data_IF_501654584994
#
_entry.id   IF_501654584994
#
_cell.length_a   1.000
_cell.length_b   1.000
_cell.length_c   1.000
_cell.angle_alpha   90.00
_cell.angle_beta   90.00
_cell.angle_gamma   90.00
#
_symmetry.space_group_name_H-M   'P 1'
#
loop_
_entity.id
_entity.type
_entity.pdbx_description
1 polymer ?
#
# COMPACT_ATOMS: atom_id res chain seq x y z
N UNK A 1 16.10 11.79 -10.30
CA UNK A 1 15.13 10.88 -11.59
C UNK A 1 15.39 12.07 -12.84
N UNK A 2 15.29 11.61 -13.72
CA UNK A 2 14.89 12.77 -15.18
C UNK A 2 13.41 13.42 -15.58
N UNK A 3 13.50 14.48 -15.59
CA UNK A 3 12.23 15.05 -16.33
C UNK A 3 12.21 15.08 -17.79
N UNK A 4 12.97 14.23 -18.02
CA UNK A 4 13.21 13.47 -19.90
C UNK A 4 12.85 12.62 -20.56
N UNK A 5 12.10 11.79 -19.16
CA UNK A 5 11.57 10.34 -19.34
C UNK A 5 10.12 10.09 -18.81
N UNK A 6 9.10 9.28 -19.23
CA UNK A 6 8.29 8.73 -18.63
C UNK A 6 8.47 7.72 -17.47
N UNK A 7 7.16 7.78 -16.78
CA UNK A 7 7.19 6.54 -15.73
C UNK A 7 6.18 5.57 -15.52
N UNK A 8 6.40 4.62 -15.24
CA UNK A 8 5.07 3.29 -14.58
C UNK A 8 5.06 3.37 -13.28
N UNK A 9 3.70 3.46 -12.78
CA UNK A 9 3.61 2.94 -11.68
C UNK A 9 3.35 1.46 -11.11
N UNK A 10 4.80 0.90 -10.50
CA UNK A 10 4.69 0.03 -9.96
C UNK A 10 3.97 -1.09 -8.78
N UNK A 11 4.27 0.06 -7.66
CA UNK A 11 3.75 0.02 -6.59
C UNK A 11 3.45 1.12 -5.37
N UNK A 12 2.86 1.04 -4.45
CA UNK A 12 1.90 1.97 -3.21
C UNK A 12 1.71 1.11 -1.94
N UNK A 13 2.63 1.98 -1.03
CA UNK A 13 2.32 1.60 0.19
C UNK A 13 2.15 2.64 1.46
N UNK A 14 1.72 2.71 2.48
CA UNK A 14 2.00 3.69 3.56
C UNK A 14 2.97 2.91 4.92
N UNK A 15 4.21 3.40 5.28
CA UNK A 15 4.98 2.92 6.28
C UNK A 15 4.93 4.72 7.21
N UNK A 16 4.53 4.00 8.27
CA UNK A 16 5.07 5.60 9.57
C UNK A 16 6.15 6.44 9.31
N UNK A 17 6.36 7.42 9.67
CA UNK A 17 7.90 8.24 9.09
C UNK A 17 9.08 7.47 10.21
N UNK A 18 8.42 7.19 11.24
CA UNK A 18 9.48 6.80 12.41
C UNK A 18 9.82 5.41 12.21
N UNK A 19 8.45 4.49 11.35
CA UNK A 19 9.07 3.07 11.11
C UNK A 19 10.03 2.88 9.42
N UNK A 20 10.13 4.49 8.91
CA UNK A 20 10.37 4.17 7.57
C UNK A 20 12.04 4.11 7.55
N UNK A 21 12.51 3.87 8.64
CA UNK A 21 13.95 3.41 8.75
C UNK A 21 14.92 4.52 8.22
N UNK A 22 13.99 5.74 7.61
CA UNK A 22 14.69 6.96 6.77
C UNK A 22 14.77 6.97 5.74
N UNK A 23 14.01 6.57 5.12
CA UNK A 23 13.63 6.15 3.73
C UNK A 23 13.34 7.79 2.88
N UNK A 24 14.08 8.37 2.37
CA UNK A 24 13.88 9.61 1.81
C UNK A 24 13.51 9.45 0.40
N UNK A 25 13.22 10.54 -0.23
CA UNK A 25 12.04 10.47 -1.78
C UNK A 25 13.42 11.06 -2.40
N UNK A 26 13.80 10.02 -3.52
CA UNK A 26 14.64 9.60 -4.39
C UNK A 26 14.48 11.09 -5.61
N UNK A 27 13.95 12.14 -5.38
CA UNK A 27 13.31 12.67 -6.36
C UNK A 27 13.69 14.55 -5.31
N UNK A 28 13.27 14.57 -4.10
CA UNK A 28 12.99 15.75 -3.46
C UNK A 28 13.53 15.17 -2.39
N UNK A 29 14.40 14.50 -1.57
CA UNK A 29 15.21 13.76 -0.18
C UNK A 29 14.02 14.38 0.70
N UNK A 30 13.39 14.64 0.45
CA UNK A 30 12.02 14.40 1.93
C UNK A 30 11.70 12.98 2.41
N UNK A 31 11.88 12.75 3.87
CA UNK A 31 11.56 11.65 4.07
C UNK A 31 9.93 11.15 3.73
N UNK A 32 10.50 9.68 3.55
CA UNK A 32 8.47 9.24 3.28
C UNK A 32 7.86 8.62 4.01
N UNK A 33 6.42 8.79 4.01
CA UNK A 33 5.67 8.17 4.67
C UNK A 33 4.86 7.17 3.81
N UNK A 34 3.78 8.16 2.20
CA UNK A 34 3.08 7.37 1.57
C UNK A 34 4.03 7.29 0.44
N UNK A 35 4.57 5.87 -0.01
CA UNK A 35 5.46 5.81 -0.61
C UNK A 35 5.30 5.10 -2.47
N UNK A 36 5.18 5.79 -3.31
CA UNK A 36 5.08 5.67 -4.56
C UNK A 36 6.67 4.76 -4.98
N UNK A 37 6.32 3.65 -5.58
CA UNK A 37 7.57 2.84 -6.06
C UNK A 37 7.32 2.98 -8.15
N UNK A 38 8.08 3.41 -8.95
CA UNK A 38 7.69 3.97 -10.23
C UNK A 38 9.29 3.10 -10.91
N UNK A 39 8.47 3.25 -12.28
CA UNK A 39 10.17 2.47 -13.20
C UNK A 39 10.22 3.76 -14.13
N UNK A 40 11.27 3.94 -14.53
CA UNK A 40 11.81 4.93 -15.38
C UNK A 40 11.64 4.13 -16.56
N UNK A 41 10.65 4.48 -17.59
CA UNK A 41 11.50 3.92 -19.10
C UNK A 41 12.53 3.64 -20.11
N UNK A 42 13.34 4.99 -19.58
CA UNK A 42 14.42 5.04 -20.45
C UNK A 42 15.40 4.33 -19.70
N UNK A 43 15.83 4.42 -18.30
CA UNK A 43 16.53 4.03 -17.78
C UNK A 43 16.36 2.53 -16.99
N UNK A 44 15.06 1.84 -17.05
CA UNK A 44 14.92 0.49 -16.75
C UNK A 44 14.79 0.41 -14.74
N UNK A 45 14.89 1.95 -13.95
CA UNK A 45 15.50 1.71 -12.64
C UNK A 45 13.81 1.77 -12.02
N UNK A 46 13.99 1.62 -10.98
CA UNK A 46 13.18 1.69 -9.52
C UNK A 46 13.62 2.52 -8.95
N UNK A 47 12.80 3.66 -8.72
CA UNK A 47 12.70 5.18 -8.22
C UNK A 47 11.22 4.81 -6.48
N UNK A 48 12.00 4.72 -5.38
CA UNK A 48 11.15 5.04 -4.19
C UNK A 48 10.40 6.82 -3.83
N UNK A 49 9.86 7.60 -4.50
CA UNK A 49 8.74 8.56 -4.33
C UNK A 49 7.82 8.85 -3.25
N UNK A 50 7.67 10.44 -2.69
CA UNK A 50 6.37 9.96 -2.28
C UNK A 50 5.51 10.58 -3.02
N UNK A 51 4.10 10.80 -2.78
CA UNK A 51 2.98 10.88 -3.34
C UNK A 51 2.74 12.15 -3.34
N UNK A 52 3.47 13.24 -3.06
CA UNK A 52 3.57 14.90 -3.64
C UNK A 52 4.41 14.69 -5.15
N UNK A 53 5.38 14.23 -4.84
CA UNK A 53 6.54 14.09 -6.24
C UNK A 53 5.56 13.22 -7.10
N UNK A 54 5.22 12.49 -6.87
CA UNK A 54 4.41 11.39 -7.96
C UNK A 54 2.94 12.50 -8.36
N UNK A 55 2.31 13.37 -7.20
CA UNK A 55 1.55 14.32 -7.90
C UNK A 55 2.27 15.30 -9.14
N UNK A 56 3.16 15.73 -8.29
CA UNK A 56 3.96 16.92 -9.26
C UNK A 56 4.22 16.09 -10.64
N UNK A 57 4.29 14.88 -11.10
CA UNK A 57 4.84 14.27 -12.47
C UNK A 57 3.23 13.75 -12.45
N UNK A 58 2.26 13.72 -12.26
CA UNK A 58 0.74 13.58 -12.75
C UNK A 58 -0.04 14.86 -13.23
N UNK A 59 0.64 16.03 -12.67
CA UNK A 59 0.30 17.45 -13.09
C UNK A 59 1.36 17.43 -14.78
N UNK A 60 1.87 17.04 -14.74
CA UNK A 60 2.88 17.15 -16.20
C UNK A 60 2.60 15.60 -16.80
N UNK A 61 1.76 15.54 -16.83
CA UNK A 61 0.60 14.50 -17.59
C UNK A 61 2.24 13.47 -18.68
N UNK A 62 2.93 14.19 -19.54
CA UNK A 62 3.93 13.85 -20.45
C UNK A 62 4.87 12.77 -19.68
N UNK A 63 5.13 12.70 -18.32
CA UNK A 63 5.85 12.25 -17.46
C UNK A 63 5.39 10.73 -16.89
N UNK A 64 3.90 10.48 -17.67
CA UNK A 64 3.05 9.06 -16.52
C UNK A 64 2.62 8.54 -17.89
N UNK A 65 2.57 6.98 -18.21
CA UNK A 65 2.03 6.30 -18.58
C UNK A 65 0.93 5.46 -18.29
N UNK A 66 -0.23 5.74 -19.24
CA UNK A 66 -1.15 4.49 -19.27
C UNK A 66 -2.24 4.95 -18.17
N UNK A 67 -2.54 3.61 -17.13
CA UNK A 67 -3.68 3.54 -16.08
C UNK A 67 -2.94 4.47 -14.38
N UNK A 68 -2.06 4.88 -14.70
CA UNK A 68 -0.87 5.27 -13.27
C UNK A 68 -1.85 6.21 -12.85
N UNK A 69 -2.50 7.40 -13.18
CA UNK A 69 -3.35 8.18 -13.05
C UNK A 69 -4.53 7.96 -12.06
N UNK A 70 -5.23 6.64 -12.47
CA UNK A 70 -6.38 6.52 -11.91
C UNK A 70 -6.02 5.42 -10.89
N UNK A 71 -4.88 5.05 -10.90
CA UNK A 71 -4.53 4.39 -9.45
C UNK A 71 -3.82 4.96 -8.30
N UNK A 72 -3.08 6.10 -8.51
CA UNK A 72 -2.86 6.92 -7.72
C UNK A 72 -4.30 7.74 -7.01
N UNK A 73 -5.08 8.07 -8.20
CA UNK A 73 -6.21 8.39 -7.22
C UNK A 73 -7.50 7.99 -6.24
N UNK A 74 -6.77 6.28 -6.82
CA UNK A 74 -8.10 4.92 -6.03
C UNK A 74 -6.87 5.18 -4.94
N UNK A 75 -5.55 5.51 -4.53
CA UNK A 75 -4.55 4.95 -3.74
C UNK A 75 -4.97 5.89 -2.32
N UNK A 76 -5.02 7.83 -3.03
CA UNK A 76 -4.99 8.71 -2.42
C UNK A 76 -6.02 8.77 -1.88
N UNK A 77 -7.15 8.40 -2.73
CA UNK A 77 -8.58 8.33 -1.39
C UNK A 77 -8.66 7.22 -0.82
N UNK A 78 -7.70 6.25 -0.58
CA UNK A 78 -7.72 4.95 0.45
C UNK A 78 -6.89 5.36 1.25
N UNK A 79 -5.99 6.09 1.48
CA UNK A 79 -4.82 6.28 2.47
C UNK A 79 -5.42 6.64 3.79
N UNK A 80 -6.43 7.21 4.23
CA UNK A 80 -6.72 7.10 5.45
C UNK A 80 -7.05 6.34 6.01
N UNK A 81 -8.12 5.63 5.12
CA UNK A 81 -8.57 3.98 6.06
C UNK A 81 -7.45 3.09 6.25
N UNK A 82 -6.64 3.08 4.93
CA UNK A 82 -5.35 2.31 5.03
C UNK A 82 -4.41 2.68 6.14
N UNK A 83 -4.33 3.61 7.24
CA UNK A 83 -3.84 4.26 7.67
C UNK A 83 -4.59 3.94 8.99
N UNK A 84 -5.69 3.98 9.40
CA UNK A 84 -6.11 3.16 10.55
C UNK A 84 -6.36 1.66 10.71
N UNK A 85 -6.76 1.11 9.28
CA UNK A 85 -6.71 -0.41 9.39
C UNK A 85 -5.43 -0.85 9.86
N UNK A 86 -4.28 -0.28 9.10
CA UNK A 86 -2.68 -0.43 9.49
C UNK A 86 -2.21 -0.51 10.45
N UNK A 87 -2.95 0.45 11.59
CA UNK A 87 -2.55 0.37 12.84
C UNK A 87 -3.13 -0.54 13.75
N UNK A 88 -4.57 -0.53 13.49
CA UNK A 88 -5.66 -1.85 14.16
C UNK A 88 -5.23 -2.90 14.12
N UNK A 89 -4.92 -2.78 12.65
CA UNK A 89 -4.37 -4.54 12.66
C UNK A 89 -2.85 -5.11 13.02
N UNK A 90 -1.94 -3.47 12.94
CA UNK A 90 -0.82 -4.21 13.89
C UNK A 90 -0.91 -4.41 15.70
N UNK A 91 -1.83 -3.30 16.06
CA UNK A 91 -2.46 -3.77 17.37
C UNK A 91 -2.86 -5.28 17.67
N UNK A 92 -4.01 -5.89 17.08
CA UNK A 92 -4.54 -6.65 16.78
C UNK A 92 -3.11 -7.89 16.70
N UNK A 93 -2.51 -8.07 15.97
CA UNK A 93 -1.27 -8.65 15.30
C UNK A 93 -0.33 -9.25 17.16
N UNK A 94 -0.34 -7.77 17.65
CA UNK A 94 0.45 -7.92 18.96
C UNK A 94 -0.43 -8.78 20.15
N UNK A 95 -1.62 -8.03 20.04
CA UNK A 95 -2.70 -8.88 21.46
C UNK A 95 -2.95 -10.65 21.31
N UNK A 96 -3.09 -10.69 19.85
CA UNK A 96 -3.47 -12.10 19.77
C UNK A 96 -2.18 -13.08 19.97
N UNK A 97 -0.61 -12.63 19.75
CA UNK A 97 0.34 -13.54 19.69
C UNK A 97 -0.05 -14.55 18.61
N UNK A 98 1.25 -14.80 17.94
CA UNK A 98 1.74 -16.04 16.87
C UNK A 98 0.98 -16.32 16.00
N UNK A 99 0.28 -14.72 15.24
CA UNK A 99 -0.36 -15.23 14.09
C UNK A 99 0.99 -15.26 13.12
N UNK A 100 0.88 -16.41 12.74
CA UNK A 100 1.73 -16.72 11.29
C UNK A 100 1.23 -15.92 9.47
N UNK A 101 -0.19 -15.90 9.89
CA UNK A 101 -0.60 -15.16 8.45
C UNK A 101 -2.11 -14.82 8.64
N UNK A 102 -2.45 -13.91 7.80
CA UNK A 102 -3.86 -13.09 7.64
C UNK A 102 -4.28 -12.74 6.47
N UNK A 103 -5.45 -13.31 5.79
CA UNK A 103 -6.26 -13.28 4.70
C UNK A 103 -7.26 -12.41 4.24
N UNK A 104 -7.39 -11.84 3.72
CA UNK A 104 -8.30 -10.86 3.48
C UNK A 104 -9.34 -10.98 2.20
N UNK A 105 -10.90 -10.97 2.42
CA UNK A 105 -11.65 -11.34 1.29
C UNK A 105 -12.58 -10.09 1.20
N UNK A 106 -12.55 -9.29 -0.16
CA UNK A 106 -13.54 -8.49 -0.44
C UNK A 106 -15.14 -8.73 -0.57
N UNK A 107 -15.89 -8.74 0.20
CA UNK A 107 -17.40 -9.36 -0.24
C UNK A 107 -18.52 -8.22 -0.37
N UNK A 108 -19.41 -8.50 -0.72
CA UNK A 108 -20.60 -7.71 -0.78
C UNK A 108 -20.56 -6.66 -1.47
N UNK A 109 -20.06 -6.97 -3.44
CA UNK A 109 -19.96 -6.19 -4.50
C UNK A 109 -18.85 -4.90 -3.76
N UNK A 110 -17.76 -5.24 -3.08
CA UNK A 110 -16.24 -4.50 -2.60
C UNK A 110 -16.84 -3.57 -1.26
N UNK A 111 -17.74 -4.19 -0.45
CA UNK A 111 -18.55 -2.80 0.43
C UNK A 111 -18.47 -3.28 1.90
N UNK A 112 -17.20 -4.69 1.89
CA UNK A 112 -16.88 -5.00 3.07
C UNK A 112 -15.65 -5.81 2.78
N UNK A 113 -14.53 -5.70 3.73
CA UNK A 113 -13.47 -6.95 4.04
C UNK A 113 -13.69 -7.99 4.79
N UNK A 114 -13.55 -8.81 4.90
CA UNK A 114 -13.88 -9.81 5.70
C UNK A 114 -11.72 -10.56 6.17
N UNK A 115 -11.88 -10.29 7.17
CA UNK A 115 -10.03 -10.17 7.40
C UNK A 115 -10.00 -11.00 8.64
N UNK A 116 -8.85 -12.80 8.45
CA UNK A 116 -8.88 -13.80 9.10
C UNK A 116 -7.71 -13.81 9.30
N UNK A 117 -6.96 -14.05 10.41
CA UNK A 117 -5.89 -13.86 11.47
C UNK A 117 -5.64 -16.30 11.77
N UNK A 118 -4.65 -16.45 11.03
CA UNK A 118 -4.00 -17.75 11.55
C UNK A 118 -3.12 -17.79 12.35
N UNK A 119 -2.77 -18.85 13.03
CA UNK A 119 -1.43 -19.60 13.70
C UNK A 119 -1.78 -21.25 13.16
N UNK A 120 -0.85 -21.05 12.25
CA UNK A 120 -0.35 -21.98 11.43
C UNK A 120 -1.65 -22.16 10.12
N UNK A 121 -2.20 -23.05 10.62
CA UNK A 121 -3.40 -23.57 9.48
C UNK A 121 -4.84 -23.07 10.38
N UNK A 122 -4.61 -23.10 11.14
CA UNK A 122 -5.99 -22.55 12.19
C UNK A 122 -6.47 -20.95 12.05
N UNK A 123 -7.82 -20.67 11.78
CA UNK A 123 -7.83 -19.57 12.48
C UNK A 123 -8.15 -19.06 13.62
N UNK A 124 -7.27 -17.94 14.21
CA UNK A 124 -7.58 -18.06 15.51
C UNK A 124 -8.52 -16.28 15.84
N UNK A 125 -8.81 -15.82 15.01
CA UNK A 125 -9.71 -14.68 14.87
C UNK A 125 -10.25 -14.01 13.45
N UNK A 126 -11.25 -13.12 13.79
CA UNK A 126 -11.87 -12.68 12.20
C UNK A 126 -12.35 -11.61 12.35
N UNK A 127 -12.60 -10.29 11.85
CA UNK A 127 -13.24 -9.48 11.59
C UNK A 127 -13.76 -8.82 10.46
N UNK A 128 -15.03 -8.18 10.17
CA UNK A 128 -15.40 -7.37 9.20
C UNK A 128 -15.55 -5.86 9.52
N UNK A 129 -14.63 -5.49 7.76
CA UNK A 129 -14.83 -3.73 8.15
C UNK A 129 -15.31 -3.67 7.11
N UNK A 130 -16.19 -2.39 7.35
CA UNK A 130 -16.74 -1.84 5.75
C UNK A 130 -15.81 -0.51 5.25
N UNK A 131 -15.92 -0.77 3.82
CA UNK A 131 -14.54 -0.27 2.51
C UNK A 131 -15.59 0.36 1.77
N UNK A 132 -15.17 1.51 1.31
CA UNK A 132 -15.80 2.21 0.14
C UNK A 132 -15.42 0.89 -0.75
N UNK A 133 -16.34 0.94 -2.15
CA UNK A 133 -16.29 0.25 -3.28
C UNK A 133 -14.34 0.86 -3.79
N UNK A 134 -14.06 1.64 -4.34
CA UNK A 134 -13.24 2.07 -4.49
C UNK A 134 -11.90 2.05 -3.59
N UNK A 135 -11.84 1.20 -2.50
CA UNK A 135 -10.67 0.91 -1.33
C UNK A 135 -9.59 0.22 -2.50
N UNK A 136 -8.20 0.67 -2.02
CA UNK A 136 -6.81 0.04 -2.37
C UNK A 136 -6.92 -0.93 -1.75
N UNK A 137 -7.20 -2.34 -1.62
CA UNK A 137 -6.91 -3.14 -0.55
C UNK A 137 -5.23 -4.05 -0.57
N UNK A 138 -4.92 -3.93 -2.06
CA UNK A 138 -3.49 -4.11 -2.40
C UNK A 138 -2.60 -3.02 -1.78
N UNK A 139 -2.36 -1.51 -1.50
CA UNK A 139 -2.38 -1.00 -0.87
C UNK A 139 -1.75 -1.26 0.93
N UNK A 140 -3.03 -1.69 1.30
CA UNK A 140 -3.12 -1.96 3.01
C UNK A 140 -2.03 -3.28 3.01
N UNK A 141 -2.42 -4.22 2.21
CA UNK A 141 -1.74 -5.61 2.10
C UNK A 141 0.14 -5.11 2.17
N UNK A 142 0.11 -4.63 1.27
CA UNK A 142 1.32 -4.21 1.02
C UNK A 142 2.21 -3.42 2.52
N UNK A 143 1.76 -2.39 2.61
CA UNK A 143 1.79 -1.46 4.11
C UNK A 143 2.08 -2.27 5.02
N UNK A 144 0.93 -3.57 5.46
CA UNK A 144 1.10 -4.75 5.72
C UNK A 144 2.30 -5.57 6.02
N UNK A 145 2.64 -5.80 5.25
CA UNK A 145 4.11 -6.43 4.85
C UNK A 145 5.33 -5.96 4.62
N UNK A 146 5.50 -4.43 4.39
CA UNK A 146 6.75 -3.50 4.68
C UNK A 146 6.28 -3.21 6.32
N UNK A 147 5.52 -3.57 7.16
CA UNK A 147 5.66 -3.60 8.56
C UNK A 147 6.04 -5.06 9.00
N UNK A 148 5.01 -5.71 9.17
CA UNK A 148 5.32 -7.17 9.44
C UNK A 148 6.05 -8.42 8.48
N UNK A 149 7.51 -8.23 8.28
CA UNK A 149 8.30 -9.05 7.37
C UNK A 149 8.27 -10.39 7.77
N UNK A 150 7.62 -11.00 8.98
CA UNK A 150 7.43 -12.28 9.50
C UNK A 150 5.78 -13.05 9.49
N UNK A 151 5.04 -12.25 8.69
CA UNK A 151 3.62 -12.63 8.96
C UNK A 151 3.23 -12.32 7.34
N UNK A 152 2.51 -13.78 6.47
CA UNK A 152 2.31 -13.94 5.29
C UNK A 152 0.82 -13.44 5.39
N UNK A 153 0.78 -12.30 4.24
CA UNK A 153 -0.57 -11.61 4.02
C UNK A 153 -0.99 -12.18 2.56
N UNK A 154 -2.21 -12.10 2.69
CA UNK A 154 -3.04 -12.38 1.22
C UNK A 154 -4.26 -11.78 0.82
N UNK A 155 -4.51 -11.66 -0.29
CA UNK A 155 -5.85 -10.73 -0.41
C UNK A 155 -6.53 -12.42 -1.61
N UNK A 156 -7.82 -12.51 -1.01
CA UNK A 156 -8.36 -13.47 -1.50
C UNK A 156 -9.52 -13.30 -2.65
N UNK A 157 -8.96 -13.12 -3.97
CA UNK A 157 -10.07 -12.99 -4.86
C UNK A 157 -10.78 -14.18 -5.48
N UNK A 158 -11.89 -14.10 -5.20
CA UNK A 158 -13.06 -14.88 -5.70
C UNK A 158 -13.68 -14.82 -6.99
#
# INVERSE_FOLDING_TARGET
MSLEQTYTLMDKFYIPILESLGHCCQNCFKPLANIAIVKGEKDNKTYSIGFDCLETFLLNNALLEGKSIAEFEKAKKSLPKVKNLLHYYSEQIKQLQRVSSMTFEIISSGRWIETYFYSGEKIIWNDSEKIKPDFDIEMLIHSLRAKHQTISFQNITK
#
